data_IF_816771173777
#
_entry.id   IF_816771173777
#
_cell.length_a   1.000
_cell.length_b   1.000
_cell.length_c   1.000
_cell.angle_alpha   90.00
_cell.angle_beta   90.00
_cell.angle_gamma   90.00
#
_symmetry.space_group_name_H-M   'P 1'
#
loop_
_entity.id
_entity.type
_entity.pdbx_description
1 polymer ?
#
# COMPACT_ATOMS: atom_id res chain seq x y z
N UNK A 1 28.71 -19.12 16.25
CA UNK A 1 27.58 -18.88 17.09
C UNK A 1 28.24 -17.54 17.77
N UNK A 2 27.86 -16.19 17.44
CA UNK A 2 28.69 -15.52 18.88
C UNK A 2 27.41 -15.74 20.32
N UNK A 3 27.93 -16.12 21.18
CA UNK A 3 27.10 -16.61 22.70
C UNK A 3 25.97 -15.61 22.76
N UNK A 4 24.65 -15.75 22.31
CA UNK A 4 24.03 -14.89 22.90
C UNK A 4 23.63 -15.06 24.32
N UNK A 5 23.54 -13.17 24.92
CA UNK A 5 23.54 -13.18 26.24
C UNK A 5 22.57 -14.51 27.17
N UNK A 6 22.38 -14.72 28.10
CA UNK A 6 21.33 -15.63 28.72
C UNK A 6 19.99 -14.30 28.94
N UNK A 7 18.77 -14.54 28.16
CA UNK A 7 17.71 -13.75 28.50
C UNK A 7 17.07 -14.53 29.13
N UNK A 8 17.27 -13.48 30.91
CA UNK A 8 16.27 -13.80 31.53
C UNK A 8 14.66 -14.23 31.17
N UNK A 9 13.94 -15.43 31.16
CA UNK A 9 11.83 -15.29 30.83
C UNK A 9 11.88 -15.45 29.93
N UNK A 10 12.81 -16.78 28.88
CA UNK A 10 11.98 -17.11 27.70
C UNK A 10 10.93 -17.88 28.01
N UNK A 11 10.08 -17.23 27.08
CA UNK A 11 9.03 -18.26 27.51
C UNK A 11 8.47 -19.20 26.60
N UNK A 12 9.30 -19.11 25.33
CA UNK A 12 8.74 -20.15 23.87
C UNK A 12 10.51 -19.77 22.94
N UNK A 13 10.74 -21.03 23.02
CA UNK A 13 12.16 -21.42 21.88
C UNK A 13 11.84 -21.68 20.68
N UNK A 14 12.18 -21.13 19.84
CA UNK A 14 11.24 -21.52 18.18
C UNK A 14 12.82 -22.30 17.34
N UNK A 15 12.96 -23.45 17.42
CA UNK A 15 13.58 -23.84 15.95
C UNK A 15 13.72 -23.38 14.80
N UNK A 16 15.14 -22.67 14.04
CA UNK A 16 14.81 -22.32 12.95
C UNK A 16 16.09 -22.50 12.15
N UNK A 17 16.25 -24.17 12.87
CA UNK A 17 17.36 -24.16 11.75
C UNK A 17 17.12 -25.09 10.29
N UNK A 18 18.20 -24.62 9.39
CA UNK A 18 18.07 -24.19 7.92
C UNK A 18 17.11 -23.15 6.97
N UNK A 19 16.61 -22.29 8.23
CA UNK A 19 15.73 -21.12 7.73
C UNK A 19 16.55 -20.22 7.99
N UNK A 20 16.13 -19.38 6.68
CA UNK A 20 17.07 -17.33 6.92
C UNK A 20 16.26 -16.65 7.77
N UNK A 21 16.33 -16.05 8.42
CA UNK A 21 15.45 -14.57 9.18
C UNK A 21 15.74 -13.36 8.35
N UNK A 22 15.00 -13.14 8.00
CA UNK A 22 14.73 -11.28 7.44
C UNK A 22 13.95 -10.61 8.16
N UNK A 23 13.65 -9.20 8.72
CA UNK A 23 12.96 -8.47 8.68
C UNK A 23 11.39 -8.42 8.29
N UNK A 24 10.56 -8.51 9.45
CA UNK A 24 8.83 -8.78 9.30
C UNK A 24 8.96 -7.63 8.03
N UNK A 25 8.34 -8.04 6.92
CA UNK A 25 7.82 -7.46 5.52
C UNK A 25 6.87 -6.43 5.66
N UNK A 26 7.08 -5.18 5.25
CA UNK A 26 6.13 -3.97 5.52
C UNK A 26 5.49 -3.72 4.44
N UNK A 27 3.96 -3.54 4.37
CA UNK A 27 3.35 -3.28 3.21
C UNK A 27 2.45 -1.82 4.05
N UNK A 28 3.40 -1.01 3.07
CA UNK A 28 2.80 0.86 2.97
C UNK A 28 1.64 1.40 2.30
N UNK A 29 1.45 -0.10 1.23
CA UNK A 29 0.04 0.64 0.27
C UNK A 29 -0.93 -0.50 -0.13
N UNK A 30 -2.24 -0.45 0.69
CA UNK A 30 -2.78 -1.54 0.16
C UNK A 30 -4.11 -0.91 0.30
N UNK A 31 -5.28 -1.64 -0.33
CA UNK A 31 -6.54 -0.89 -0.39
C UNK A 31 -7.33 -2.29 0.40
N UNK A 32 -6.62 -3.16 1.62
CA UNK A 32 -7.64 -4.47 1.68
C UNK A 32 -8.53 -3.94 2.49
N UNK A 33 -9.38 -2.88 3.09
CA UNK A 33 -10.61 -2.79 2.69
C UNK A 33 -12.00 -2.24 1.91
N UNK A 34 -11.98 -3.79 1.02
CA UNK A 34 -13.21 -3.63 0.12
C UNK A 34 -13.96 -5.06 0.16
N UNK A 35 -15.28 -5.09 -0.19
CA UNK A 35 -16.24 -6.19 0.04
C UNK A 35 -16.11 -6.66 -1.94
N UNK A 36 -16.73 -7.99 -1.67
CA UNK A 36 -16.89 -8.63 -3.23
C UNK A 36 -15.79 -8.87 -3.52
N UNK A 37 -15.47 -8.79 -5.06
CA UNK A 37 -14.21 -9.12 -5.95
C UNK A 37 -14.73 -8.75 -7.55
N UNK A 38 -13.37 -8.82 -8.07
CA UNK A 38 -13.95 -8.46 -9.58
C UNK A 38 -13.30 -9.08 -10.83
N UNK A 39 -13.53 -10.58 -10.38
CA UNK A 39 -13.38 -12.11 -11.13
C UNK A 39 -14.00 -11.69 -12.37
N UNK A 40 -14.97 -11.60 -12.40
CA UNK A 40 -15.78 -11.46 -13.99
C UNK A 40 -15.09 -10.32 -14.96
N UNK A 41 -14.67 -9.22 -14.27
CA UNK A 41 -14.15 -8.09 -15.07
C UNK A 41 -12.84 -8.66 -15.41
N UNK A 42 -12.08 -9.15 -14.83
CA UNK A 42 -10.73 -9.83 -14.92
C UNK A 42 -11.01 -10.55 -16.08
N UNK A 43 -11.76 -11.32 -16.10
CA UNK A 43 -12.25 -12.58 -17.22
C UNK A 43 -12.64 -12.03 -18.41
N UNK A 44 -13.40 -11.08 -18.19
CA UNK A 44 -13.82 -10.01 -19.40
C UNK A 44 -12.53 -9.33 -20.02
N UNK A 45 -11.21 -8.69 -19.26
CA UNK A 45 -10.55 -7.81 -19.81
C UNK A 45 -9.25 -8.88 -20.02
N UNK A 46 -9.21 -10.17 -19.65
CA UNK A 46 -8.17 -11.36 -20.59
C UNK A 46 -9.01 -11.86 -21.42
N UNK A 47 -10.44 -11.76 -22.09
CA UNK A 47 -10.80 -11.89 -23.17
C UNK A 47 -10.96 -10.95 -24.35
N UNK A 48 -9.86 -9.49 -23.68
CA UNK A 48 -9.92 -8.46 -25.01
C UNK A 48 -10.89 -7.90 -24.93
N UNK A 49 -11.90 -7.71 -23.33
CA UNK A 49 -13.00 -6.51 -23.63
C UNK A 49 -12.15 -5.25 -23.69
N UNK A 50 -12.54 -4.00 -24.23
CA UNK A 50 -12.45 -2.56 -24.41
C UNK A 50 -12.95 -2.06 -22.38
N UNK A 51 -12.18 -0.59 -22.72
CA UNK A 51 -12.63 -0.36 -21.21
C UNK A 51 -13.98 0.47 -21.41
N UNK A 52 -14.62 0.81 -22.42
CA UNK A 52 -15.92 0.88 -22.49
C UNK A 52 -16.65 -0.02 -22.63
N UNK A 53 -16.70 -1.34 -23.16
CA UNK A 53 -17.72 -2.74 -22.57
C UNK A 53 -17.29 -3.07 -21.36
N UNK A 54 -16.31 -3.25 -20.64
CA UNK A 54 -16.00 -3.12 -18.98
C UNK A 54 -16.86 -2.20 -18.28
N UNK A 55 -16.98 -1.13 -18.55
CA UNK A 55 -17.70 0.07 -18.07
C UNK A 55 -19.24 0.07 -17.74
N UNK A 56 -19.59 -0.36 -19.36
CA UNK A 56 -20.92 -0.95 -19.79
C UNK A 56 -21.67 -2.04 -19.17
N UNK A 57 -20.71 -2.58 -18.82
CA UNK A 57 -21.09 -3.89 -17.99
C UNK A 57 -21.10 -3.74 -16.36
N UNK A 58 -20.83 -2.28 -16.09
CA UNK A 58 -21.09 -2.28 -14.39
C UNK A 58 -19.99 -2.45 -14.19
N UNK A 59 -18.67 -2.44 -14.28
CA UNK A 59 -17.01 -2.43 -13.81
C UNK A 59 -16.99 -1.28 -13.63
N UNK A 60 -15.63 -1.41 -12.95
CA UNK A 60 -14.67 -0.45 -12.89
C UNK A 60 -14.80 -0.06 -11.16
N UNK A 61 -14.10 0.91 -10.69
CA UNK A 61 -14.41 1.18 -8.92
C UNK A 61 -15.96 1.00 -8.49
N UNK A 62 -16.70 1.54 -9.15
CA UNK A 62 -17.81 1.89 -9.09
C UNK A 62 -18.49 0.70 -8.34
N UNK A 63 -18.17 -0.87 -8.99
CA UNK A 63 -18.60 -1.93 -9.08
C UNK A 63 -18.29 -2.12 -7.49
N UNK A 64 -16.93 -2.01 -7.06
CA UNK A 64 -16.26 -2.01 -5.70
C UNK A 64 -17.03 -1.80 -4.42
N UNK A 65 -16.91 -0.02 -4.97
CA UNK A 65 -17.93 0.95 -4.04
C UNK A 65 -19.27 -0.12 -3.51
N UNK A 66 -20.03 -0.34 -4.70
CA UNK A 66 -21.20 -0.94 -4.52
C UNK A 66 -21.36 -2.34 -3.45
N UNK A 67 -20.69 -2.48 -3.88
CA UNK A 67 -19.92 -4.29 -2.85
C UNK A 67 -19.42 -3.95 -1.67
N UNK A 68 -18.97 -2.85 -1.55
CA UNK A 68 -18.05 -2.68 0.02
C UNK A 68 -19.38 -1.72 0.82
N UNK A 69 -19.94 -1.45 0.10
CA UNK A 69 -21.17 -0.68 0.59
C UNK A 69 -22.21 -1.74 1.27
N UNK A 70 -22.49 -2.43 0.19
CA UNK A 70 -22.96 -3.62 0.81
C UNK A 70 -22.91 -5.02 1.65
N UNK A 71 -21.54 -4.80 1.97
CA UNK A 71 -20.83 -5.48 2.85
C UNK A 71 -21.35 -5.38 3.89
N UNK A 72 -21.46 -3.83 4.64
CA UNK A 72 -21.41 -3.53 5.79
C UNK A 72 -20.80 -3.43 6.43
N UNK A 73 -20.64 -3.00 7.81
CA UNK A 73 -19.60 -3.37 8.76
C UNK A 73 -18.90 -4.57 9.44
N UNK A 74 -19.84 -5.27 9.67
CA UNK A 74 -19.58 -6.82 9.76
C UNK A 74 -18.55 -7.63 8.81
N UNK A 75 -19.40 -7.15 7.42
CA UNK A 75 -18.56 -7.98 6.36
C UNK A 75 -17.13 -7.25 6.05
N UNK A 76 -16.96 -5.91 6.16
CA UNK A 76 -15.68 -5.28 6.18
C UNK A 76 -14.65 -6.24 6.98
N UNK A 77 -14.99 -6.27 8.55
CA UNK A 77 -14.15 -6.49 9.71
C UNK A 77 -14.02 -7.93 9.25
N UNK A 78 -14.79 -9.30 8.18
CA UNK A 78 -14.47 -10.60 7.68
C UNK A 78 -13.59 -10.00 6.91
N UNK A 79 -13.60 -9.30 5.58
CA UNK A 79 -12.61 -9.17 4.76
C UNK A 79 -11.36 -8.54 4.74
N UNK A 80 -11.11 -7.90 6.00
CA UNK A 80 -9.58 -7.19 6.38
C UNK A 80 -9.05 -8.31 6.57
N UNK A 81 -9.71 -8.69 7.87
CA UNK A 81 -9.40 -9.92 8.74
C UNK A 81 -8.96 -11.47 7.70
N UNK A 82 -9.87 -11.50 6.61
CA UNK A 82 -9.34 -12.77 5.48
C UNK A 82 -7.76 -12.33 5.20
N UNK A 83 -7.71 -11.16 4.51
CA UNK A 83 -7.10 -9.92 3.49
C UNK A 83 -5.71 -10.10 4.30
N UNK A 84 -5.96 -9.40 5.85
CA UNK A 84 -4.62 -9.77 6.78
C UNK A 84 -3.88 -10.96 6.69
N UNK A 85 -4.97 -12.15 6.83
CA UNK A 85 -4.66 -13.23 6.60
C UNK A 85 -3.38 -13.75 5.90
N UNK A 86 -4.03 -13.54 4.72
CA UNK A 86 -3.06 -13.40 3.06
C UNK A 86 -2.07 -13.27 3.09
N UNK A 87 -2.27 -12.09 3.37
CA UNK A 87 -0.68 -10.87 3.78
C UNK A 87 0.47 -11.62 4.88
N UNK A 88 -0.33 -11.92 5.82
CA UNK A 88 0.61 -12.77 6.84
C UNK A 88 1.35 -13.95 6.58
N UNK A 89 0.55 -14.79 5.86
CA UNK A 89 1.24 -15.82 5.07
C UNK A 89 2.20 -15.44 3.94
N UNK A 90 1.93 -14.54 3.18
CA UNK A 90 3.19 -13.94 2.01
C UNK A 90 4.58 -13.27 2.81
N UNK A 91 4.49 -13.44 4.57
CA UNK A 91 5.43 -12.74 4.96
C UNK A 91 5.30 -11.43 5.73
N UNK A 92 4.31 -10.93 5.24
CA UNK A 92 3.73 -9.02 5.70
C UNK A 92 3.34 -8.92 7.25
N UNK A 93 4.35 -8.48 8.11
CA UNK A 93 4.24 -8.22 9.63
C UNK A 93 3.44 -7.12 10.26
N UNK A 94 3.29 -6.21 9.10
CA UNK A 94 3.14 -5.01 9.32
C UNK A 94 2.32 -4.60 7.94
N UNK A 95 1.40 -4.05 7.58
CA UNK A 95 0.08 -3.20 6.64
C UNK A 95 -0.15 -1.81 7.03
N UNK A 96 -0.15 -1.38 6.06
CA UNK A 96 -1.02 -0.11 5.96
C UNK A 96 -2.50 -0.09 5.15
N UNK A 97 -3.53 -0.21 5.40
CA UNK A 97 -4.68 -0.45 4.67
C UNK A 97 -5.63 1.28 3.84
N UNK A 98 -5.97 1.62 3.47
CA UNK A 98 -6.90 2.67 3.00
C UNK A 98 -8.16 2.35 2.94
N UNK A 99 -9.24 3.43 2.84
CA UNK A 99 -10.36 2.84 3.23
C UNK A 99 -10.72 3.77 1.38
N UNK A 100 -11.79 4.16 1.12
CA UNK A 100 -11.94 4.92 -0.53
C UNK A 100 -13.01 4.13 -1.25
N UNK A 101 -13.23 3.41 -0.78
CA UNK A 101 -14.62 2.32 -1.43
C UNK A 101 -15.69 2.36 -0.82
N UNK A 102 -15.77 3.28 0.19
CA UNK A 102 -17.16 3.89 0.40
C UNK A 102 -17.84 5.32 0.10
N UNK A 103 -16.89 5.83 0.01
CA UNK A 103 -17.21 7.04 -0.45
C UNK A 103 -18.51 7.67 0.28
N UNK A 104 -19.22 7.35 1.39
CA UNK A 104 -19.92 7.81 1.80
C UNK A 104 -19.57 7.70 3.56
N UNK A 105 -20.19 8.87 4.43
CA UNK A 105 -19.74 8.57 5.39
C UNK A 105 -19.46 7.42 6.52
N UNK A 106 -20.55 6.97 6.42
CA UNK A 106 -20.95 5.20 6.81
C UNK A 106 -19.94 4.28 6.56
N UNK A 107 -19.76 3.95 5.40
CA UNK A 107 -18.86 2.98 5.00
C UNK A 107 -17.46 3.61 5.50
N UNK A 108 -17.36 4.75 4.87
CA UNK A 108 -15.69 5.31 5.03
C UNK A 108 -15.12 5.25 6.37
N UNK A 109 -16.10 5.18 7.26
CA UNK A 109 -15.47 4.89 8.99
C UNK A 109 -15.65 3.77 9.29
N UNK A 110 -16.38 2.66 8.97
CA UNK A 110 -16.93 1.50 8.89
C UNK A 110 -14.88 0.77 8.42
N UNK A 111 -15.03 0.81 7.15
CA UNK A 111 -13.63 0.17 6.69
C UNK A 111 -12.69 1.09 7.33
N UNK A 112 -12.09 1.80 8.26
CA UNK A 112 -10.90 2.79 8.91
C UNK A 112 -10.78 1.96 10.44
N UNK A 113 -12.09 1.41 10.84
CA UNK A 113 -12.55 0.79 12.09
C UNK A 113 -12.12 -0.80 12.04
N UNK A 114 -12.77 -1.12 10.70
CA UNK A 114 -11.99 -2.34 10.30
C UNK A 114 -10.93 -2.60 10.07
N UNK A 115 -9.74 -1.76 9.67
CA UNK A 115 -8.73 -1.94 9.57
C UNK A 115 -7.90 -2.05 10.61
N UNK A 116 -8.33 -0.79 11.44
CA UNK A 116 -7.37 -0.61 13.16
C UNK A 116 -8.20 -1.86 13.63
N UNK A 117 -8.90 -2.36 14.13
CA UNK A 117 -9.24 -3.44 14.75
C UNK A 117 -8.99 -4.71 14.47
N UNK A 118 -8.42 -5.02 12.58
CA UNK A 118 -7.57 -5.99 12.29
C UNK A 118 -5.89 -5.87 12.45
N UNK A 119 -5.68 -4.59 13.37
CA UNK A 119 -4.41 -4.38 13.18
C UNK A 119 -3.46 -3.71 12.49
N UNK A 120 -3.90 -3.54 11.26
CA UNK A 120 -3.29 -2.52 10.40
C UNK A 120 -3.46 -1.02 10.42
N UNK A 121 -2.42 -0.18 9.75
CA UNK A 121 -2.22 1.07 10.27
C UNK A 121 -3.79 1.82 8.81
N UNK A 122 -4.49 2.65 9.37
CA UNK A 122 -5.58 3.15 8.50
C UNK A 122 -5.12 4.48 7.73
N UNK A 123 -5.35 4.63 6.67
CA UNK A 123 -5.53 5.70 5.94
C UNK A 123 -6.86 5.98 5.13
N UNK A 124 -7.41 7.29 5.33
CA UNK A 124 -8.41 8.07 4.61
C UNK A 124 -7.55 7.93 3.62
N UNK A 125 -8.87 7.12 2.39
CA UNK A 125 -8.85 7.48 0.89
C UNK A 125 -9.66 8.33 0.29
N UNK A 126 -10.80 9.70 1.21
CA UNK A 126 -11.50 10.04 1.07
C UNK A 126 -12.09 10.77 -0.35
N UNK A 127 -10.97 11.08 -1.31
CA UNK A 127 -11.08 11.99 -2.30
C UNK A 127 -10.36 10.47 -3.62
N UNK A 128 -10.67 9.62 -3.35
CA UNK A 128 -10.27 8.39 -4.18
C UNK A 128 -11.21 8.45 -5.94
N UNK A 129 -12.52 8.58 -5.95
CA UNK A 129 -13.25 8.59 -6.91
C UNK A 129 -14.40 9.61 -6.51
N UNK A 130 -15.25 10.11 -7.18
CA UNK A 130 -16.18 11.01 -7.28
C UNK A 130 -18.13 9.82 -7.17
N UNK A 131 -18.66 9.51 -6.27
CA UNK A 131 -19.97 9.18 -6.54
C UNK A 131 -20.73 9.32 -6.53
N UNK A 132 -21.43 8.57 -7.80
CA UNK A 132 -22.79 9.32 -8.73
C UNK A 132 -23.59 9.89 -8.38
N UNK A 133 -23.70 9.90 -7.03
CA UNK A 133 -24.74 10.85 -6.29
C UNK A 133 -24.32 12.29 -6.24
N UNK A 134 -23.23 12.64 -6.30
CA UNK A 134 -22.72 13.97 -6.60
C UNK A 134 -22.04 13.89 -8.16
N UNK A 135 -22.69 15.70 -8.49
CA UNK A 135 -22.48 15.93 -9.76
C UNK A 135 -21.23 16.02 -10.55
N UNK A 136 -20.30 16.67 -8.87
CA UNK A 136 -18.54 17.08 -9.57
C UNK A 136 -17.87 16.62 -8.35
N UNK A 137 -16.68 16.89 -8.74
CA UNK A 137 -15.28 16.59 -7.69
C UNK A 137 -15.52 17.71 -6.73
N UNK A 138 -16.21 18.89 -6.87
CA UNK A 138 -15.96 19.98 -5.76
C UNK A 138 -16.67 19.79 -4.55
N UNK A 139 -18.58 19.85 -5.22
CA UNK A 139 -19.68 18.85 -4.59
C UNK A 139 -18.93 18.10 -3.52
N UNK A 140 -18.51 16.69 -4.23
CA UNK A 140 -18.14 15.79 -3.56
C UNK A 140 -17.27 16.01 -2.28
N UNK A 141 -16.32 16.86 -2.60
CA UNK A 141 -14.97 17.20 -1.65
C UNK A 141 -15.61 18.05 -0.53
N UNK A 142 -16.70 18.81 -1.02
CA UNK A 142 -17.32 19.75 0.03
C UNK A 142 -17.49 19.25 1.00
N UNK A 143 -19.04 17.95 0.57
CA UNK A 143 -19.11 16.94 1.24
C UNK A 143 -18.30 16.05 2.29
N UNK A 144 -17.13 15.67 2.08
CA UNK A 144 -16.24 14.39 2.18
C UNK A 144 -15.44 15.43 3.52
N UNK A 145 -14.82 16.71 2.77
CA UNK A 145 -14.12 17.59 4.41
C UNK A 145 -14.98 18.24 5.46
N UNK A 146 -16.55 18.20 4.66
CA UNK A 146 -17.30 18.71 6.25
C UNK A 146 -17.79 17.78 6.94
N UNK A 147 -18.15 16.57 6.29
CA UNK A 147 -19.15 15.94 6.77
C UNK A 147 -18.12 14.26 7.67
N UNK A 148 -17.29 14.07 6.97
CA UNK A 148 -16.85 13.04 6.85
C UNK A 148 -15.04 13.27 7.76
N UNK A 149 -14.54 14.33 7.14
CA UNK A 149 -13.15 14.20 7.74
C UNK A 149 -12.93 14.69 9.51
N UNK A 150 -13.65 15.37 9.85
CA UNK A 150 -13.61 15.26 11.40
C UNK A 150 -13.94 14.30 12.16
N UNK A 151 -14.51 12.73 11.64
CA UNK A 151 -14.54 11.77 12.31
C UNK A 151 -13.84 10.50 11.98
N UNK A 152 -13.05 10.88 10.78
CA UNK A 152 -12.17 9.59 9.62
C UNK A 152 -11.08 10.40 11.07
N UNK A 153 -10.51 11.55 11.05
CA UNK A 153 -9.07 12.30 11.90
C UNK A 153 -9.04 11.51 13.22
N UNK A 154 -10.28 10.78 13.61
CA UNK A 154 -10.19 10.15 14.70
C UNK A 154 -9.48 8.90 14.52
N UNK A 155 -9.97 8.01 13.29
CA UNK A 155 -9.68 7.26 13.25
C UNK A 155 -8.51 6.41 12.30
N UNK A 156 -8.18 7.06 11.51
CA UNK A 156 -6.77 7.52 10.74
C UNK A 156 -6.00 7.87 10.95
N UNK A 157 -4.68 7.61 10.56
CA UNK A 157 -3.13 7.78 10.88
C UNK A 157 -2.74 8.68 9.43
N UNK A 158 -3.26 8.81 8.31
CA UNK A 158 -3.04 9.14 7.13
C UNK A 158 -4.40 9.78 6.30
N UNK A 159 -3.98 10.63 5.83
CA UNK A 159 -4.73 10.53 4.05
C UNK A 159 -4.28 10.58 2.95
N UNK A 160 -5.03 10.14 2.16
CA UNK A 160 -4.38 9.74 0.70
C UNK A 160 -5.47 9.99 -0.39
N UNK A 161 -4.84 10.84 -1.36
CA UNK A 161 -5.82 11.19 -2.48
C UNK A 161 -5.23 11.02 -3.80
N UNK A 162 -6.68 10.58 -4.34
CA UNK A 162 -5.80 9.36 -5.95
C UNK A 162 -5.65 11.20 -7.33
N UNK A 163 -4.51 11.55 -7.24
CA UNK A 163 -4.14 12.63 -8.20
C UNK A 163 -3.78 12.62 -9.54
N UNK A 164 -5.64 12.08 -10.69
CA UNK A 164 -4.94 11.89 -11.56
C UNK A 164 -6.34 12.38 -12.67
N UNK A 165 -5.95 12.14 -13.90
CA UNK A 165 -6.49 12.76 -15.31
C UNK A 165 -8.00 11.91 -15.17
N UNK A 166 -9.25 12.40 -14.91
CA UNK A 166 -10.16 11.48 -14.54
C UNK A 166 -10.99 11.58 -13.29
N UNK A 167 -10.13 11.54 -12.22
CA UNK A 167 -10.19 11.74 -10.95
C UNK A 167 -10.30 13.02 -10.32
N UNK A 168 -9.34 13.00 -9.56
CA UNK A 168 -9.17 15.33 -8.39
C UNK A 168 -7.82 15.60 -9.45
N UNK A 169 -8.24 16.56 -9.46
CA UNK A 169 -6.93 18.14 -9.94
C UNK A 169 -6.18 18.10 -9.07
N UNK A 170 -5.06 18.84 -9.32
CA UNK A 170 -3.95 19.07 -8.68
C UNK A 170 -4.45 20.11 -7.42
N UNK A 171 -5.55 21.60 -7.61
CA UNK A 171 -6.20 22.37 -7.20
C UNK A 171 -7.06 21.96 -5.92
N UNK A 172 -7.81 20.47 -6.21
CA UNK A 172 -8.53 19.97 -5.92
C UNK A 172 -8.19 18.85 -4.69
N UNK A 173 -7.20 18.38 -5.21
CA UNK A 173 -5.49 17.62 -4.16
C UNK A 173 -5.08 18.41 -3.17
N UNK A 174 -4.78 19.23 -3.07
CA UNK A 174 -4.50 20.85 -2.54
C UNK A 174 -5.11 20.81 -1.15
N UNK A 175 -6.45 21.23 -1.60
CA UNK A 175 -7.60 22.11 -1.23
C UNK A 175 -7.63 20.43 -0.26
N UNK A 176 -8.04 18.98 -0.15
CA UNK A 176 -7.82 18.21 0.24
C UNK A 176 -6.78 17.97 1.37
N UNK A 177 -5.93 17.64 0.65
CA UNK A 177 -4.67 17.44 1.55
C UNK A 177 -4.27 18.19 2.83
N UNK A 178 -4.58 19.25 2.41
CA UNK A 178 -4.18 20.61 3.40
C UNK A 178 -5.01 20.76 4.61
N UNK A 179 -6.50 20.63 4.05
CA UNK A 179 -7.76 20.23 5.35
C UNK A 179 -7.34 19.11 6.31
N UNK A 180 -6.42 17.73 5.25
CA UNK A 180 -6.54 16.64 6.41
C UNK A 180 -5.04 16.97 6.86
N UNK A 181 -4.10 17.64 6.86
CA UNK A 181 -3.27 18.02 7.63
C UNK A 181 -3.53 19.13 8.80
N UNK A 182 -4.36 19.94 8.60
CA UNK A 182 -4.85 20.38 9.48
C UNK A 182 -5.62 19.85 10.51
N UNK A 183 -6.31 18.37 9.89
CA UNK A 183 -6.53 17.84 11.18
C UNK A 183 -5.95 16.93 11.51
N UNK A 184 -4.64 17.02 11.23
CA UNK A 184 -3.86 16.24 11.93
C UNK A 184 -3.60 15.04 11.40
N UNK A 185 -3.57 14.81 10.01
CA UNK A 185 -2.99 13.48 9.65
C UNK A 185 -1.71 13.85 8.41
N UNK A 186 -1.08 12.22 8.75
CA UNK A 186 -0.08 12.48 7.83
C UNK A 186 -0.71 12.46 6.31
N UNK A 187 0.73 12.82 4.95
CA UNK A 187 -0.29 13.02 3.79
C UNK A 187 0.42 11.90 2.85
N UNK A 188 -0.14 11.21 1.68
CA UNK A 188 -0.05 10.51 1.16
C UNK A 188 -0.42 10.80 -0.26
N UNK A 189 -0.17 10.33 -1.56
CA UNK A 189 -0.74 11.04 -2.82
C UNK A 189 -0.82 9.66 -3.89
N UNK A 190 -1.89 9.33 -4.39
CA UNK A 190 -1.82 8.15 -5.79
C UNK A 190 -1.43 9.18 -6.67
N UNK A 191 -0.38 9.33 -7.51
CA UNK A 191 0.08 10.12 -8.62
C UNK A 191 1.01 9.66 -9.75
N UNK A 192 1.35 10.45 -11.16
CA UNK A 192 1.95 9.62 -12.10
C UNK A 192 1.37 8.59 -12.44
N UNK A 193 0.39 7.87 -11.92
CA UNK A 193 -0.10 6.28 -12.43
C UNK A 193 -0.41 5.86 -14.60
N UNK A 194 -1.11 6.97 -14.67
CA UNK A 194 -1.21 7.12 -15.93
C UNK A 194 -1.15 8.69 -16.91
N UNK A 195 -0.59 9.36 -16.31
CA UNK A 195 -0.47 10.39 -16.70
C UNK A 195 0.72 11.48 -15.77
N UNK A 196 1.88 12.08 -16.32
CA UNK A 196 2.52 13.09 -15.53
C UNK A 196 1.53 14.17 -14.88
N UNK A 197 0.61 13.78 -13.53
CA UNK A 197 -0.11 14.75 -13.01
C UNK A 197 0.39 15.88 -11.96
N UNK A 198 1.86 15.73 -12.09
CA UNK A 198 2.36 17.06 -10.91
C UNK A 198 2.48 16.86 -9.52
N UNK A 199 1.45 15.09 -9.11
CA UNK A 199 1.51 14.56 -7.80
C UNK A 199 3.04 14.82 -7.22
N UNK A 200 3.98 14.69 -7.49
CA UNK A 200 5.24 14.39 -6.60
C UNK A 200 5.56 16.19 -6.50
N UNK A 201 5.65 17.55 -7.39
CA UNK A 201 5.32 18.75 -7.36
C UNK A 201 4.51 18.33 -6.20
N UNK A 202 3.34 18.66 -6.07
CA UNK A 202 2.55 18.71 -4.44
C UNK A 202 2.89 18.15 -3.13
N UNK A 203 3.28 16.78 -3.73
CA UNK A 203 4.16 16.11 -2.24
C UNK A 203 4.94 16.66 -1.61
N UNK A 204 6.08 16.96 -2.51
CA UNK A 204 6.73 18.25 -2.00
C UNK A 204 6.56 19.18 -1.50
N UNK A 205 6.30 20.18 -1.95
CA UNK A 205 5.48 21.19 -1.28
C UNK A 205 4.62 21.09 -0.53
N UNK A 206 3.50 20.12 0.00
CA UNK A 206 3.30 19.87 1.50
C UNK A 206 3.58 18.94 2.39
N UNK A 207 5.65 18.44 1.97
CA UNK A 207 6.37 17.77 2.59
C UNK A 207 5.19 16.06 3.17
N UNK A 208 4.41 15.56 2.12
CA UNK A 208 4.06 14.60 2.41
C UNK A 208 4.75 13.45 2.68
N UNK A 209 4.06 12.14 3.27
CA UNK A 209 5.17 11.22 3.43
C UNK A 209 5.55 10.17 2.46
N UNK A 210 4.43 10.34 1.53
CA UNK A 210 4.76 9.56 0.00
C UNK A 210 4.16 10.21 -0.92
N UNK A 211 4.33 9.61 -1.92
CA UNK A 211 3.84 9.84 -3.76
C UNK A 211 3.84 8.42 -4.48
N UNK A 212 2.93 7.70 -4.67
CA UNK A 212 2.65 6.33 -4.81
C UNK A 212 2.23 5.72 -6.47
N UNK A 213 2.81 4.88 -6.77
CA UNK A 213 2.89 4.47 -8.16
C UNK A 213 3.75 5.14 -9.43
N UNK A 214 3.85 6.22 -9.73
CA UNK A 214 4.87 7.10 -10.57
C UNK A 214 5.39 6.04 -11.55
N UNK A 215 4.23 5.66 -12.89
CA UNK A 215 4.76 4.51 -13.82
C UNK A 215 5.00 5.92 -14.89
N UNK A 216 4.14 6.84 -14.33
CA UNK A 216 4.59 8.06 -15.80
C UNK A 216 5.14 9.10 -15.30
N UNK A 217 5.76 8.62 -14.45
CA UNK A 217 7.06 9.98 -14.13
C UNK A 217 8.16 10.30 -15.36
N UNK A 218 8.50 10.89 -15.74
CA UNK A 218 9.76 11.88 -16.09
C UNK A 218 10.71 12.29 -15.53
N UNK A 219 11.39 12.52 -16.15
CA UNK A 219 13.10 13.56 -15.71
C UNK A 219 12.99 14.25 -14.41
N UNK A 220 11.88 15.50 -15.12
CA UNK A 220 11.58 16.34 -13.62
C UNK A 220 11.27 15.89 -12.85
N UNK A 221 10.05 15.10 -12.67
CA UNK A 221 9.38 14.07 -11.42
C UNK A 221 10.90 13.22 -10.55
N UNK A 222 11.56 12.99 -11.28
CA UNK A 222 12.89 12.24 -10.94
C UNK A 222 14.06 12.90 -9.99
N UNK A 223 14.19 13.77 -10.60
CA UNK A 223 14.94 15.31 -9.77
C UNK A 223 14.42 15.82 -8.74
N UNK A 224 12.99 15.83 -8.65
CA UNK A 224 12.45 16.58 -7.93
C UNK A 224 12.46 15.77 -6.44
N UNK A 225 12.04 14.74 -7.05
CA UNK A 225 11.96 13.60 -5.39
C UNK A 225 13.07 13.42 -5.33
N UNK A 226 14.07 12.87 -6.04
CA UNK A 226 15.67 12.77 -5.19
C UNK A 226 15.94 14.01 -4.48
N UNK A 227 15.78 15.76 -4.77
CA UNK A 227 15.83 16.45 -4.31
C UNK A 227 14.76 16.52 -2.50
N UNK A 228 14.27 15.89 -2.09
CA UNK A 228 13.22 15.68 -1.55
C UNK A 228 13.55 14.50 -0.37
N UNK A 229 13.02 14.81 0.87
CA UNK A 229 12.32 13.88 1.79
C UNK A 229 11.05 12.85 1.72
N UNK A 230 10.51 13.18 0.46
CA UNK A 230 9.20 12.29 0.02
C UNK A 230 9.95 10.98 -0.25
N UNK A 231 9.31 9.88 0.18
CA UNK A 231 9.49 8.52 -0.49
C UNK A 231 8.75 8.04 -2.02
N UNK A 232 8.88 7.96 -2.85
CA UNK A 232 8.35 6.85 -3.46
C UNK A 232 7.80 5.77 -4.01
N UNK A 233 7.01 4.89 -3.53
CA UNK A 233 6.30 3.96 -3.36
C UNK A 233 6.37 3.48 -4.76
N UNK A 234 6.28 2.59 -4.97
CA UNK A 234 6.75 1.89 -6.39
C UNK A 234 5.57 0.52 -6.12
N UNK A 235 5.13 0.12 -6.88
CA UNK A 235 3.80 -0.61 -6.98
C UNK A 235 3.79 -1.50 -9.01
N UNK A 236 4.80 -2.31 -8.85
CA UNK A 236 5.07 -2.96 -9.87
C UNK A 236 4.34 -3.99 -10.28
N UNK A 237 3.60 -4.68 -9.62
CA UNK A 237 2.15 -6.17 -8.98
C UNK A 237 1.21 -5.06 -10.35
N UNK A 238 0.75 -3.84 -9.52
CA UNK A 238 -0.54 -3.22 -10.22
C UNK A 238 -0.22 -2.67 -11.51
N UNK A 239 1.36 -2.38 -12.26
CA UNK A 239 1.61 -2.20 -13.29
C UNK A 239 1.68 -3.40 -14.28
N UNK A 240 1.51 -4.35 -13.67
CA UNK A 240 1.80 -5.98 -14.40
C UNK A 240 0.37 -6.52 -14.53
N UNK A 241 -0.06 -6.27 -13.52
CA UNK A 241 -1.70 -6.69 -13.55
C UNK A 241 -2.41 -6.10 -14.72
N UNK A 242 -2.32 -4.87 -14.80
CA UNK A 242 -3.03 -3.80 -15.58
C UNK A 242 -2.09 -3.89 -17.51
N UNK A 243 -1.08 -4.40 -17.15
CA UNK A 243 0.03 -4.91 -18.97
C UNK A 243 0.57 -2.87 -18.85
N UNK A 244 0.60 -2.38 -17.80
CA UNK A 244 1.44 -0.73 -18.05
C UNK A 244 2.79 -1.00 -18.08
N UNK A 245 3.64 0.21 -18.38
CA UNK A 245 4.48 0.45 -17.82
C UNK A 245 4.91 0.31 -16.64
N UNK A 246 6.86 -0.32 -16.12
CA UNK A 246 6.75 -0.08 -15.22
C UNK A 246 7.39 1.22 -14.73
N UNK A 247 7.17 1.68 -12.91
CA UNK A 247 7.70 3.01 -12.63
C UNK A 247 9.32 3.23 -12.93
N UNK A 248 10.11 3.83 -13.05
CA UNK A 248 11.26 4.06 -13.41
C UNK A 248 12.05 4.08 -12.41
N UNK A 249 12.24 2.68 -11.69
CA UNK A 249 12.81 2.66 -9.80
C UNK A 249 14.66 3.00 -10.40
N UNK A 250 14.72 1.84 -11.08
CA UNK A 250 16.62 2.33 -11.62
C UNK A 250 16.62 4.08 -11.53
N UNK A 251 15.99 4.44 -12.10
CA UNK A 251 16.36 6.27 -12.66
C UNK A 251 16.11 6.59 -11.03
N UNK A 252 14.77 6.87 -10.40
CA UNK A 252 14.75 7.49 -8.87
C UNK A 252 16.27 6.94 -8.10
N UNK A 253 16.86 5.43 -8.00
CA UNK A 253 17.17 5.35 -6.85
C UNK A 253 19.12 5.75 -7.18
N UNK A 254 19.25 5.89 -8.58
CA UNK A 254 20.27 6.42 -9.11
C UNK A 254 20.70 7.75 -9.02
N UNK A 255 19.70 8.60 -9.14
CA UNK A 255 19.19 10.07 -8.76
C UNK A 255 19.31 10.54 -7.06
N UNK A 256 19.26 9.13 -6.50
CA UNK A 256 18.83 9.17 -4.66
C UNK A 256 18.08 9.47 -4.43
N UNK A 257 16.85 9.16 -4.65
CA UNK A 257 15.36 9.13 -4.50
C UNK A 257 14.87 8.21 -3.49
N UNK A 258 14.39 8.23 -2.45
CA UNK A 258 13.86 7.22 -1.63
C UNK A 258 13.20 6.31 -2.02
N UNK A 259 13.06 5.06 -2.21
CA UNK A 259 11.88 3.88 -2.91
C UNK A 259 11.73 3.36 -1.52
N UNK A 260 10.19 2.68 -1.90
CA UNK A 260 9.56 1.94 -1.09
C UNK A 260 8.85 0.74 -1.89
N UNK A 261 8.50 -0.38 -1.73
CA UNK A 261 7.51 -0.97 -2.64
C UNK A 261 6.39 -1.47 -1.78
N UNK A 262 5.59 -1.45 -2.15
CA UNK A 262 4.42 -2.43 -2.20
C UNK A 262 3.23 -2.67 -2.75
N UNK A 263 2.48 -3.71 -2.11
CA UNK A 263 1.36 -4.46 -3.03
C UNK A 263 0.37 -4.04 -4.25
N UNK A 264 -0.02 -2.91 -3.38
CA UNK A 264 -1.43 -2.30 -4.01
C UNK A 264 -2.48 -3.25 -3.87
N UNK A 265 -2.42 -4.23 -3.04
CA UNK A 265 -3.46 -5.25 -3.07
C UNK A 265 -4.69 -4.30 -3.18
N UNK A 266 -5.46 -4.37 -3.66
CA UNK A 266 -6.98 -4.28 -4.55
C UNK A 266 -7.51 -4.93 -5.22
N UNK A 267 -8.70 -5.18 -5.76
CA UNK A 267 -9.92 -5.99 -6.67
C UNK A 267 -9.57 -5.82 -7.85
N UNK A 268 -9.48 -4.42 -8.37
CA UNK A 268 -9.31 -3.73 -9.24
C UNK A 268 -7.97 -4.08 -10.31
N UNK A 269 -7.15 -3.49 -9.55
CA UNK A 269 -5.60 -3.41 -10.31
C UNK A 269 -4.40 -4.09 -10.19
N UNK A 270 -4.41 -4.74 -8.63
CA UNK A 270 -3.62 -5.13 -8.28
C UNK A 270 -4.33 -6.57 -7.06
N UNK A 271 -4.74 -7.68 -7.66
CA UNK A 271 -4.95 -8.67 -6.73
C UNK A 271 -4.06 -9.61 -6.59
N UNK A 272 -3.15 -9.09 -5.38
CA UNK A 272 -1.62 -9.41 -5.03
C UNK A 272 -1.48 -9.18 -3.35
N UNK A 273 -1.47 -9.92 -2.70
CA UNK A 273 -0.61 -9.98 -1.28
C UNK A 273 0.65 -9.91 -1.45
N UNK A 274 1.27 -10.57 -2.43
CA UNK A 274 2.41 -10.89 -1.97
C UNK A 274 3.43 -10.10 -2.31
N UNK A 275 4.27 -9.40 -1.14
CA UNK A 275 5.81 -8.91 -1.15
C UNK A 275 6.91 -9.54 -1.88
N UNK A 276 7.05 -10.82 -1.46
CA UNK A 276 7.96 -11.52 -2.48
C UNK A 276 7.86 -11.56 -3.71
N UNK A 277 6.67 -11.73 -4.30
CA UNK A 277 6.67 -11.52 -5.69
C UNK A 277 7.18 -10.31 -5.97
N UNK A 278 6.20 -8.76 -5.30
CA UNK A 278 6.63 -7.69 -5.31
C UNK A 278 8.23 -7.77 -5.90
N UNK A 279 9.10 -7.87 -4.48
CA UNK A 279 10.21 -8.11 -4.33
C UNK A 279 11.14 -9.01 -5.82
N UNK A 280 10.09 -9.95 -6.17
CA UNK A 280 10.82 -10.83 -7.58
C UNK A 280 10.54 -9.48 -8.68
N UNK A 281 9.42 -9.00 -8.92
CA UNK A 281 9.43 -7.73 -10.10
C UNK A 281 10.54 -7.06 -9.74
N UNK A 282 10.57 -6.28 -8.87
CA UNK A 282 11.47 -5.13 -8.66
C UNK A 282 13.34 -5.87 -8.98
N UNK A 283 13.71 -6.75 -8.86
CA UNK A 283 14.43 -7.60 -9.14
C UNK A 283 15.00 -7.84 -10.67
N UNK A 284 13.57 -7.85 -11.29
CA UNK A 284 13.66 -8.88 -12.72
C UNK A 284 12.87 -7.30 -13.49
N UNK A 285 12.36 -6.81 -13.37
CA UNK A 285 11.50 -5.46 -14.28
C UNK A 285 12.24 -4.07 -13.68
N UNK A 286 12.44 -3.81 -12.64
CA UNK A 286 12.44 -2.69 -11.95
C UNK A 286 14.19 -2.38 -11.81
N UNK A 287 14.86 -3.58 -11.94
CA UNK A 287 16.66 -3.55 -12.40
C UNK A 287 17.21 -3.51 -11.01
N UNK A 288 16.30 -3.31 -9.83
CA UNK A 288 17.12 -3.07 -8.52
C UNK A 288 17.80 -4.31 -7.45
N UNK A 289 18.53 -4.23 -7.22
CA UNK A 289 19.33 -5.33 -6.71
C UNK A 289 18.66 -5.95 -5.57
N UNK A 290 19.03 -7.11 -5.28
CA UNK A 290 18.10 -8.34 -3.82
C UNK A 290 18.16 -7.36 -2.52
N UNK A 291 18.88 -6.45 -2.62
CA UNK A 291 18.98 -5.99 -1.14
C UNK A 291 18.64 -4.31 -1.06
N UNK A 292 18.53 -3.75 -2.03
CA UNK A 292 17.61 -2.35 -2.69
C UNK A 292 16.00 -2.61 -2.54
N UNK A 293 15.40 -4.49 -3.14
CA UNK A 293 14.46 -5.11 -2.90
C UNK A 293 14.08 -5.56 -1.45
N UNK A 294 14.86 -5.87 -0.51
CA UNK A 294 14.59 -5.68 0.63
C UNK A 294 14.56 -4.81 1.74
N UNK A 295 15.94 -3.82 1.53
CA UNK A 295 15.92 -2.32 1.65
C UNK A 295 14.10 -2.13 1.23
N UNK A 296 13.80 -1.90 0.49
CA UNK A 296 12.30 -0.89 -0.14
C UNK A 296 10.86 -2.08 0.11
N UNK A 297 11.10 -3.23 1.01
CA UNK A 297 9.76 -4.00 1.59
C UNK A 297 10.21 -3.76 2.79
N UNK A 298 11.16 -3.38 3.95
CA UNK A 298 11.16 -3.63 5.31
C UNK A 298 11.56 -1.97 5.68
N UNK A 299 12.64 -1.16 5.44
CA UNK A 299 13.15 0.03 6.08
C UNK A 299 12.18 0.76 5.28
N UNK A 300 12.30 1.12 3.87
CA UNK A 300 11.62 2.37 3.55
C UNK A 300 10.22 2.42 3.76
N UNK A 301 9.73 1.06 3.76
CA UNK A 301 8.00 1.52 4.13
C UNK A 301 7.34 1.41 5.72
N UNK A 302 8.57 1.42 6.82
CA UNK A 302 8.81 1.65 7.58
C UNK A 302 8.77 2.73 7.84
N UNK A 303 9.37 3.82 7.15
CA UNK A 303 9.93 4.99 7.13
C UNK A 303 8.41 6.17 6.83
N UNK A 304 7.66 5.50 5.57
CA UNK A 304 6.25 6.25 4.88
C UNK A 304 5.49 5.95 5.89
N UNK A 305 5.36 4.81 7.05
CA UNK A 305 4.15 4.67 8.10
C UNK A 305 4.55 5.01 9.52
N UNK A 306 5.84 6.56 9.06
CA UNK A 306 6.23 6.61 11.16
C UNK A 306 6.59 5.90 11.88
N UNK A 307 7.59 4.64 11.42
CA UNK A 307 7.39 3.34 12.09
C UNK A 307 9.36 2.81 12.40
N UNK A 308 9.90 4.14 11.29
CA UNK A 308 10.90 3.27 11.51
C UNK A 308 12.01 3.49 12.59
N UNK A 309 11.81 3.50 13.67
CA UNK A 309 12.18 3.79 15.09
C UNK A 309 12.15 2.11 15.50
N UNK A 310 11.05 1.53 15.19
CA UNK A 310 10.10 0.02 15.78
C UNK A 310 10.12 -0.84 14.67
N UNK A 311 10.18 -0.90 13.76
CA UNK A 311 9.67 -2.03 12.30
C UNK A 311 10.96 -1.63 11.13
N UNK A 312 10.75 -2.57 10.56
CA UNK A 312 11.62 -3.00 9.66
C UNK A 312 12.77 -3.34 9.73
N UNK A 313 13.33 -3.76 10.99
CA UNK A 313 14.86 -3.92 11.11
C UNK A 313 15.20 -5.32 12.45
N UNK A 314 15.70 -6.08 12.33
CA UNK A 314 16.51 -7.05 12.99
C UNK A 314 17.43 -6.36 14.23
N UNK A 315 17.22 -5.30 15.23
CA UNK A 315 18.17 -4.49 15.34
C UNK A 315 17.49 -4.52 17.31
N UNK A 316 18.67 -4.67 18.46
CA UNK A 316 17.90 -4.62 19.55
C UNK A 316 17.25 -3.22 19.99
N UNK A 317 16.27 -2.89 20.18
CA UNK A 317 15.15 -2.25 20.87
C UNK A 317 14.37 -2.08 19.54
N UNK A 318 14.11 -2.86 18.82
CA UNK A 318 13.24 -2.61 17.40
C UNK A 318 12.38 -4.14 18.00
N UNK A 319 10.34 -3.63 17.41
CA UNK A 319 9.72 -4.78 17.73
C UNK A 319 9.72 -6.51 17.05
N UNK A 320 9.93 -7.36 17.59
CA UNK A 320 10.63 -8.17 17.12
C UNK A 320 9.31 -9.06 16.30
N UNK A 321 9.34 -8.50 14.83
CA UNK A 321 8.57 -9.12 13.55
C UNK A 321 9.63 -9.85 12.86
N UNK A 322 9.19 -11.04 12.81
CA UNK A 322 10.13 -11.94 11.55
C UNK A 322 9.46 -12.58 10.90
N UNK A 323 10.05 -12.27 9.24
CA UNK A 323 9.90 -13.56 8.57
C UNK A 323 10.92 -14.26 8.01
N UNK A 324 10.37 -15.96 8.64
CA UNK A 324 11.59 -16.90 8.77
C UNK A 324 11.30 -17.56 6.40
N UNK A 325 12.35 -17.45 6.01
CA UNK A 325 12.51 -17.95 4.90
C UNK A 325 12.80 -19.64 4.76
N UNK A 326 11.95 -20.33 4.12
CA UNK A 326 12.41 -21.85 3.57
C UNK A 326 12.93 -21.99 2.48
N UNK A 327 14.47 -21.33 3.00
CA UNK A 327 15.59 -20.94 2.20
C UNK A 327 17.08 -20.65 2.67
N UNK A 328 18.29 -21.15 1.89
CA UNK A 328 19.35 -20.90 2.68
C UNK A 328 19.82 -19.36 2.66
N UNK A 329 19.40 -18.85 1.96
CA UNK A 329 19.69 -17.35 1.75
C UNK A 329 18.54 -15.89 1.74
N UNK A 330 18.81 -14.92 2.54
CA UNK A 330 17.72 -14.11 2.19
C UNK A 330 17.30 -13.64 0.77
N UNK A 331 18.45 -13.80 0.13
CA UNK A 331 18.26 -13.25 -1.68
C UNK A 331 16.82 -14.30 -2.52
N UNK A 332 16.28 -15.29 -2.00
CA UNK A 332 15.72 -16.13 -2.55
C UNK A 332 14.62 -15.39 -2.24
N UNK A 333 13.89 -14.27 -1.28
CA UNK A 333 13.11 -13.40 -1.27
C UNK A 333 12.84 -12.48 -2.84
N UNK A 334 14.01 -11.97 -3.35
CA UNK A 334 13.40 -11.98 -5.04
C UNK A 334 13.97 -12.86 -5.74
N UNK A 335 15.01 -13.79 -5.55
CA UNK A 335 14.92 -14.84 -6.45
C UNK A 335 13.92 -16.17 -6.79
N UNK A 336 13.42 -16.25 -5.89
CA UNK A 336 11.88 -17.63 -6.04
C UNK A 336 10.58 -17.18 -6.43
N UNK A 337 10.87 -16.46 -7.76
CA UNK A 337 9.62 -15.92 -8.44
C UNK A 337 8.29 -16.58 -8.14
N UNK A 338 7.61 -16.18 -7.91
CA UNK A 338 5.90 -16.81 -7.59
C UNK A 338 6.48 -17.93 -6.78
N UNK A 339 6.98 -18.20 -6.00
CA UNK A 339 7.15 -19.42 -5.50
C UNK A 339 7.08 -19.31 -3.91
N UNK A 340 6.85 -20.11 -2.99
CA UNK A 340 6.28 -19.82 -1.69
C UNK A 340 7.63 -20.30 -0.83
N UNK A 341 8.10 -18.90 -0.37
CA UNK A 341 9.23 -18.83 -0.03
C UNK A 341 9.72 -18.41 1.90
N UNK A 342 8.22 -18.19 2.53
CA UNK A 342 7.86 -18.02 3.55
C UNK A 342 7.15 -19.34 4.35
N UNK A 343 8.08 -19.79 5.02
CA UNK A 343 7.63 -20.75 6.00
C UNK A 343 7.22 -20.36 7.15
N UNK A 344 7.48 -19.61 8.02
CA UNK A 344 6.81 -19.05 9.42
C UNK A 344 6.81 -17.47 9.26
N UNK A 345 5.99 -16.27 10.37
CA UNK A 345 6.27 -15.38 10.93
C UNK A 345 6.12 -15.12 11.99
N UNK A 346 6.83 -14.06 12.68
CA UNK A 346 6.47 -14.08 14.03
C UNK A 346 6.33 -12.17 14.24
N UNK A 347 4.89 -12.12 15.14
CA UNK A 347 4.89 -10.48 14.76
C UNK A 347 5.02 -10.21 16.30
N UNK A 348 5.47 -8.98 16.60
CA UNK A 348 5.52 -9.06 18.10
C UNK A 348 5.98 -9.83 19.05
N UNK A 349 6.94 -10.97 18.78
CA UNK A 349 7.28 -12.16 19.21
C UNK A 349 6.47 -13.44 19.70
N UNK A 350 4.95 -13.42 18.92
CA UNK A 350 4.41 -14.21 18.51
C UNK A 350 4.67 -14.78 17.18
N UNK A 351 4.73 -16.11 17.13
CA UNK A 351 4.55 -16.98 15.86
C UNK A 351 3.04 -16.86 15.52
N UNK A 352 3.06 -16.66 14.43
CA UNK A 352 1.76 -16.96 13.90
C UNK A 352 1.70 -17.77 12.42
#
# INVERSE_FOLDING_TARGET
MRDLPELDGVVRELDCVGLCAIPGLVDCHTHAAFGGDRADEFSLRAGGASYEELHAAGGGILSTVRATRAAGEAGLVTAVELHRSWMLRAGTTTFEAKSGYGLDRETELASLRAIRDAGGIPTWLGAHAVPPEFGDADSYLDFALADVLPAAAELAEAADVFLERGAFDAAQARRYLEACREAGLALRLHGDQFTESGAIRLAVELAAHSVDHLEATGDEGIRTLASSDVVGVLLPASALFLGRPMPPARALVDAGAAVALATDFNPGSAFCESLPLVCSLAATQLHLSPAEALGACTVNPAHVLGRADRIGRLAPGYRADVTLLDAPDWRYLAYHLGGRVVARVVVGGELR
#
